data_IF_910573426284
#
_entry.id   IF_910573426284
#
_cell.length_a   1.000
_cell.length_b   1.000
_cell.length_c   1.000
_cell.angle_alpha   90.00
_cell.angle_beta   90.00
_cell.angle_gamma   90.00
#
_symmetry.space_group_name_H-M   'P 1'
#
loop_
_entity.id
_entity.type
_entity.pdbx_description
1 polymer ?
#
# COMPACT_ATOMS: atom_id res chain seq x y z
N UNK A 1 -15.87 -16.23 0.54
CA UNK A 1 -14.78 -14.65 1.21
C UNK A 1 -15.84 -14.00 1.78
N UNK A 2 -16.11 -14.10 3.44
CA UNK A 2 -17.24 -13.88 4.14
C UNK A 2 -16.49 -12.24 4.57
N UNK A 3 -17.81 -11.31 4.90
CA UNK A 3 -17.43 -10.09 4.95
C UNK A 3 -17.49 -10.05 6.50
N UNK A 4 -17.67 -11.46 6.91
CA UNK A 4 -17.67 -11.55 8.52
C UNK A 4 -16.34 -11.72 9.08
N UNK A 5 -15.35 -11.73 8.05
CA UNK A 5 -14.20 -12.00 8.98
C UNK A 5 -13.40 -10.70 9.22
N UNK A 6 -13.53 -9.96 8.42
CA UNK A 6 -13.00 -8.29 8.54
C UNK A 6 -13.52 -7.64 9.72
N UNK A 7 -14.92 -7.91 9.50
CA UNK A 7 -15.28 -7.47 11.02
C UNK A 7 -15.05 -7.95 12.09
N UNK A 8 -14.41 -9.10 12.72
CA UNK A 8 -13.75 -9.48 13.69
C UNK A 8 -12.54 -9.51 13.87
N UNK A 9 -11.46 -8.83 12.83
CA UNK A 9 -10.66 -7.67 12.28
C UNK A 9 -10.48 -6.71 13.10
N UNK A 10 -11.51 -6.10 12.52
CA UNK A 10 -11.63 -5.02 13.15
C UNK A 10 -11.37 -4.64 14.81
N UNK A 11 -12.84 -5.38 15.11
CA UNK A 11 -13.10 -5.37 16.54
C UNK A 11 -11.80 -6.03 17.32
N UNK A 12 -10.68 -6.87 16.68
CA UNK A 12 -9.54 -7.27 17.23
C UNK A 12 -8.52 -5.93 17.42
N UNK A 13 -8.27 -5.14 15.96
CA UNK A 13 -7.66 -4.41 16.42
C UNK A 13 -7.64 -3.08 17.33
N UNK A 14 -9.04 -2.98 17.42
CA UNK A 14 -9.38 -2.09 18.34
C UNK A 14 -8.91 -3.16 20.13
N UNK A 15 -9.08 -3.76 20.31
CA UNK A 15 -8.81 -4.28 21.66
C UNK A 15 -7.38 -4.91 21.90
N UNK A 16 -6.68 -4.87 20.63
CA UNK A 16 -4.85 -5.32 20.64
C UNK A 16 -4.55 -4.72 19.31
N UNK A 17 -4.41 -3.26 19.65
CA UNK A 17 -4.01 -2.86 18.54
C UNK A 17 -2.61 -3.14 17.96
N UNK A 18 -2.39 -3.05 16.73
CA UNK A 18 -1.12 -3.80 16.27
C UNK A 18 0.07 -2.67 16.48
N UNK A 19 1.48 -3.17 16.63
CA UNK A 19 2.32 -1.97 17.49
C UNK A 19 2.27 -0.88 16.30
N UNK A 20 2.62 0.46 16.65
CA UNK A 20 2.11 1.44 16.58
C UNK A 20 3.46 1.69 15.39
N UNK A 21 4.78 1.14 15.28
CA UNK A 21 5.68 0.84 14.10
C UNK A 21 5.28 -0.13 12.65
N UNK A 22 4.36 -1.08 13.12
CA UNK A 22 4.20 -1.80 11.94
C UNK A 22 2.70 -1.10 11.25
N UNK A 23 2.20 -0.23 12.06
CA UNK A 23 1.28 0.40 11.21
C UNK A 23 1.80 1.90 10.47
N UNK A 24 2.73 2.67 11.33
CA UNK A 24 3.82 3.63 10.54
C UNK A 24 4.57 2.63 9.27
N UNK A 25 5.10 1.75 8.92
CA UNK A 25 5.74 0.84 8.46
C UNK A 25 4.40 1.14 6.96
N UNK A 26 3.77 -0.16 7.33
CA UNK A 26 2.49 0.29 6.10
C UNK A 26 2.16 1.41 5.86
N UNK A 27 1.54 2.47 6.49
CA UNK A 27 1.16 3.75 5.93
C UNK A 27 2.59 4.53 5.10
N UNK A 28 3.86 3.89 5.54
CA UNK A 28 4.77 4.64 4.51
C UNK A 28 4.61 4.18 3.59
N UNK A 29 4.84 2.78 3.17
CA UNK A 29 4.71 2.02 2.48
C UNK A 29 4.01 2.22 0.85
N UNK A 30 2.63 2.40 1.72
CA UNK A 30 1.48 2.78 1.06
C UNK A 30 1.97 4.00 0.03
N UNK A 31 1.95 5.19 1.01
CA UNK A 31 2.41 6.66 0.30
C UNK A 31 3.60 6.78 -0.33
N UNK A 32 4.49 5.41 -0.11
CA UNK A 32 5.65 5.62 -1.16
C UNK A 32 5.22 5.32 -2.55
N UNK A 33 3.99 3.81 -2.53
CA UNK A 33 3.50 3.59 -3.44
C UNK A 33 2.62 4.30 -4.45
N UNK A 34 2.36 5.20 -3.34
CA UNK A 34 1.30 6.44 -4.25
C UNK A 34 2.19 7.55 -4.83
N UNK A 35 3.18 8.02 -3.97
CA UNK A 35 4.03 9.13 -4.46
C UNK A 35 4.48 8.38 -6.19
N UNK A 36 4.49 6.95 -6.36
CA UNK A 36 5.35 6.50 -7.54
C UNK A 36 4.11 6.59 -8.34
N UNK A 37 3.08 6.08 -8.12
CA UNK A 37 2.07 6.76 -9.01
C UNK A 37 1.54 7.84 -9.37
N UNK A 38 1.54 8.88 -8.60
CA UNK A 38 1.73 10.24 -8.92
C UNK A 38 3.02 10.47 -9.69
N UNK A 39 4.23 10.21 -9.31
CA UNK A 39 4.61 10.66 -10.54
C UNK A 39 4.94 10.09 -11.46
N UNK A 40 4.52 9.05 -12.20
CA UNK A 40 4.10 8.47 -13.19
C UNK A 40 2.97 8.90 -14.19
N UNK A 41 2.09 9.45 -13.53
CA UNK A 41 1.24 10.16 -14.15
C UNK A 41 1.30 11.15 -14.46
N UNK A 42 2.06 12.53 -13.69
CA UNK A 42 2.80 13.68 -13.76
C UNK A 42 3.87 13.58 -14.84
N UNK A 43 4.08 12.58 -15.44
CA UNK A 43 5.25 12.44 -16.81
C UNK A 43 6.31 12.49 -16.66
N UNK A 44 6.95 12.86 -15.09
CA UNK A 44 8.12 13.11 -14.80
C UNK A 44 9.08 11.68 -14.45
N UNK A 45 8.54 10.61 -14.73
CA UNK A 45 9.11 9.22 -14.41
C UNK A 45 10.31 9.64 -15.92
N UNK A 46 11.57 8.60 -15.29
CA UNK A 46 12.32 9.62 -16.03
C UNK A 46 12.71 7.70 -17.27
N UNK A 47 13.44 8.01 -18.01
CA UNK A 47 13.02 6.58 -18.98
C UNK A 47 14.16 5.61 -18.98
N UNK A 48 15.15 5.33 -18.04
CA UNK A 48 16.05 4.88 -17.47
C UNK A 48 14.73 3.95 -16.15
N UNK A 49 13.87 4.21 -15.61
CA UNK A 49 13.10 4.07 -14.77
C UNK A 49 12.22 3.19 -15.10
N UNK A 50 11.55 3.04 -16.32
CA UNK A 50 10.65 3.07 -17.02
C UNK A 50 10.30 1.36 -17.64
N UNK A 51 9.99 0.71 -16.64
CA UNK A 51 9.59 -0.85 -16.84
C UNK A 51 8.98 -1.27 -17.78
N UNK A 52 9.56 -2.54 -18.52
CA UNK A 52 9.38 -2.85 -20.19
C UNK A 52 8.30 -3.80 -20.06
N UNK A 53 7.00 -3.34 -20.44
CA UNK A 53 5.87 -4.38 -20.33
C UNK A 53 5.80 -5.70 -21.27
N UNK A 54 6.51 -6.49 -20.23
CA UNK A 54 6.40 -7.96 -20.35
C UNK A 54 5.36 -8.39 -20.60
N UNK A 55 4.93 -8.71 -22.00
CA UNK A 55 3.38 -9.38 -22.56
C UNK A 55 3.64 -11.01 -22.22
N UNK A 56 2.85 -11.87 -21.34
CA UNK A 56 2.67 -13.28 -21.18
C UNK A 56 2.98 -14.22 -22.59
#
# INVERSE_FOLDING_TARGET
MNIERWFLRMALWARRPPSARRVVLVLAIILACGAIIVVERAGYWPDWATAERMRP
#
